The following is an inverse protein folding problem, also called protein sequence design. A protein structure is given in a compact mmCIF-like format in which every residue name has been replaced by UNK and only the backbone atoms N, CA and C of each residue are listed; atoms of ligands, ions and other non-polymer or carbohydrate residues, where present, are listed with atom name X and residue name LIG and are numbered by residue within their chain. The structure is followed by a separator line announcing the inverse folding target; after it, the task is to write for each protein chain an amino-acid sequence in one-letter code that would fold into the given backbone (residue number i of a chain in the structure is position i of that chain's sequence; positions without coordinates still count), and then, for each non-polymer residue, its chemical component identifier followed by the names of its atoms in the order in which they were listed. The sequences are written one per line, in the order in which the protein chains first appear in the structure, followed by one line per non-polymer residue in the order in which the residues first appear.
data_IF_990032598715
#
_entry.id   IF_990032598715
#
_cell.length_a   1.000
_cell.length_b   1.000
_cell.length_c   1.000
_cell.angle_alpha   90.00
_cell.angle_beta   90.00
_cell.angle_gamma   90.00
#
_symmetry.space_group_name_H-M   'P 1'
#
loop_
_entity.id
_entity.type
_entity.pdbx_description
1 polymer ?
#
# COMPACT_ATOMS: atom_id res chain seq x y z
N UNK A 1 -13.11 3.64 -4.49
CA UNK A 1 -11.26 4.22 -4.11
C UNK A 1 -11.33 2.63 -3.62
N UNK A 2 -10.21 2.23 -3.67
CA UNK A 2 -9.07 1.66 -3.35
C UNK A 2 -7.84 1.26 -2.58
N UNK A 3 -7.59 0.90 -1.54
CA UNK A 3 -6.28 0.99 -0.90
C UNK A 3 -5.34 -0.43 -1.53
N UNK A 4 -4.14 -0.08 -2.08
CA UNK A 4 -3.22 -0.60 -1.67
C UNK A 4 -1.92 -0.83 -1.00
N UNK A 5 -1.47 -2.27 -1.09
CA UNK A 5 -0.65 -2.53 -0.15
C UNK A 5 0.73 -3.08 -1.10
N UNK A 6 1.92 -2.97 -1.81
CA UNK A 6 2.49 -3.56 -2.96
C UNK A 6 3.99 -4.22 -1.51
N UNK A 7 4.46 -5.41 -2.13
CA UNK A 7 5.60 -5.69 -1.34
C UNK A 7 6.09 -5.35 -2.87
N UNK A 8 7.53 -4.91 -3.08
CA UNK A 8 8.49 -4.32 -3.59
C UNK A 8 9.86 -4.88 -3.53
N UNK A 9 10.44 -5.67 -4.62
CA UNK A 9 11.29 -6.24 -4.70
C UNK A 9 12.71 -5.16 -4.70
N UNK A 10 14.16 -5.55 -4.66
CA UNK A 10 15.21 -5.16 -4.50
C UNK A 10 15.82 -4.29 -5.28
N UNK A 11 15.13 -4.89 -6.89
CA UNK A 11 15.46 -4.47 -8.11
C UNK A 11 13.73 -3.70 -8.67
N UNK A 12 12.98 -3.37 -8.10
CA UNK A 12 11.85 -2.22 -8.01
C UNK A 12 10.68 -2.86 -8.75
N UNK A 13 10.68 -4.25 -8.67
CA UNK A 13 9.82 -5.26 -9.16
C UNK A 13 8.54 -5.43 -8.47
N UNK A 14 6.90 -5.19 -8.87
CA UNK A 14 6.16 -5.58 -7.73
C UNK A 14 6.34 -7.12 -7.66
N UNK A 15 6.38 -7.67 -6.14
CA UNK A 15 6.29 -9.37 -5.99
C UNK A 15 5.00 -9.57 -5.57
N UNK A 16 4.17 -8.91 -4.94
CA UNK A 16 2.89 -9.24 -3.99
C UNK A 16 2.04 -8.15 -3.93
N UNK A 17 0.73 -8.29 -3.74
CA UNK A 17 0.36 -6.69 -3.70
C UNK A 17 -1.13 -7.71 -3.20
N UNK A 18 -1.88 -6.67 -2.23
CA UNK A 18 -3.40 -6.35 -2.13
C UNK A 18 -4.25 -5.26 -2.24
N UNK A 19 -5.35 -5.36 -2.67
CA UNK A 19 -5.91 -4.00 -3.24
C UNK A 19 -7.36 -4.24 -2.95
N UNK A 20 -7.83 -3.64 -1.79
CA UNK A 20 -9.06 -3.96 -1.28
C UNK A 20 -9.77 -2.00 -0.97
N UNK A 21 -11.28 -2.20 -1.06
CA UNK A 21 -12.11 -1.57 -0.84
C UNK A 21 -11.34 -1.10 0.89
N UNK A 22 -11.00 0.14 1.54
CA UNK A 22 -10.99 0.02 2.48
C UNK A 22 -11.65 -0.59 3.86
N UNK A 23 -10.34 -0.90 4.86
CA UNK A 23 -11.25 -1.64 6.30
C UNK A 23 -12.51 -2.22 6.55
N UNK A 24 -12.60 -3.54 4.39
CA UNK A 24 -13.71 -4.22 4.32
C UNK A 24 -14.64 -4.06 4.18
N UNK A 25 -14.73 -3.07 3.81
CA UNK A 25 -15.96 -2.10 2.99
C UNK A 25 -16.28 -0.70 3.71
N UNK A 26 -15.64 -0.55 4.84
CA UNK A 26 -16.07 1.20 5.55
C UNK A 26 -14.76 2.10 4.75
N UNK A 27 -15.80 2.22 3.76
CA UNK A 27 -15.21 3.42 2.58
C UNK A 27 -14.91 4.83 3.09
N UNK A 28 -13.94 5.61 2.23
CA UNK A 28 -13.53 6.86 2.71
C UNK A 28 -14.54 7.81 3.03
N UNK A 29 -15.85 7.51 2.44
CA UNK A 29 -16.92 8.41 2.73
C UNK A 29 -17.91 8.21 3.82
N UNK A 30 -17.42 7.25 4.71
CA UNK A 30 -18.10 6.80 5.97
C UNK A 30 -16.75 7.65 7.24
N UNK A 31 -15.75 7.84 6.92
CA UNK A 31 -14.73 8.40 7.95
C UNK A 31 -15.08 9.96 8.25
N UNK A 32 -14.72 9.97 9.70
CA UNK A 32 -15.01 11.28 10.10
C UNK A 32 -13.37 11.85 10.58
N UNK A 33 -13.50 13.44 10.21
CA UNK A 33 -12.18 13.93 10.79
C UNK A 33 -11.33 13.38 11.96
N UNK A 34 -9.82 13.14 11.91
CA UNK A 34 -9.23 12.57 12.93
C UNK A 34 -9.75 11.15 13.37
N UNK A 35 -10.07 10.33 12.56
CA UNK A 35 -10.72 8.67 12.92
C UNK A 35 -9.36 7.96 12.60
N UNK A 36 -9.25 7.22 13.16
CA UNK A 36 -8.05 6.04 13.15
C UNK A 36 -8.95 4.96 12.46
N UNK A 37 -8.51 4.66 11.10
CA UNK A 37 -9.42 3.46 10.73
C UNK A 37 -8.34 2.24 10.43
N UNK A 38 -8.76 0.67 11.13
CA UNK A 38 -8.03 -0.10 10.92
C UNK A 38 -8.20 -1.10 9.64
N UNK A 39 -7.11 -0.91 9.10
CA UNK A 39 -7.39 -1.77 7.48
C UNK A 39 -6.45 -2.97 7.16
N UNK A 40 -7.17 -3.75 7.22
CA UNK A 40 -6.39 -5.10 7.21
C UNK A 40 -6.17 -5.76 5.74
N UNK A 41 -4.41 -5.92 5.26
CA UNK A 41 -4.00 -6.16 4.03
C UNK A 41 -3.14 -7.72 4.45
N UNK A 42 -3.95 -8.46 3.24
CA UNK A 42 -2.84 -10.20 3.35
C UNK A 42 -2.34 -10.20 2.22
N UNK A 43 -0.84 -10.38 2.13
CA UNK A 43 0.02 -10.48 1.08
C UNK A 43 0.10 -11.89 0.62
N UNK A 44 -0.33 -12.78 0.35
CA UNK A 44 0.18 -13.67 -0.25
C UNK A 44 1.61 -13.55 -0.59
N UNK A 45 2.51 -14.79 -0.79
CA UNK A 45 3.83 -14.09 -1.07
C UNK A 45 4.19 -15.48 -2.33
N UNK A 46 4.97 -15.41 -3.25
CA UNK A 46 5.87 -16.49 -4.00
C UNK A 46 6.26 -17.09 -2.98
N UNK A 47 6.34 -18.74 -3.45
CA UNK A 47 6.85 -19.87 -2.78
C UNK A 47 8.72 -19.46 -2.85
N UNK A 48 8.94 -19.22 -4.35
CA UNK A 48 10.16 -18.81 -4.50
C UNK A 48 11.09 -17.49 -4.40
N UNK A 49 10.71 -16.70 -3.61
CA UNK A 49 10.75 -15.30 -3.43
C UNK A 49 12.32 -15.88 -2.63
N UNK A 50 13.10 -15.10 -3.33
CA UNK A 50 14.76 -15.35 -2.52
C UNK A 50 14.42 -14.20 -1.26
N UNK A 51 15.19 -14.88 -0.23
CA UNK A 51 16.10 -14.45 1.24
C UNK A 51 15.96 -12.81 0.49
N UNK A 52 15.61 -11.89 1.61
CA UNK A 52 16.72 -10.16 1.09
C UNK A 52 15.78 -9.11 2.04
N UNK A 53 15.93 -8.40 2.04
CA UNK A 53 15.25 -7.03 2.32
C UNK A 53 14.64 -6.46 0.57
N UNK A 54 12.68 -6.34 1.55
CA UNK A 54 11.79 -5.95 0.30
C UNK A 54 11.32 -4.76 1.08
N UNK A 55 10.35 -3.93 0.19
CA UNK A 55 9.89 -2.67 0.75
C UNK A 55 8.23 -2.55 0.12
N UNK A 56 7.63 -2.30 1.89
CA UNK A 56 6.27 -2.17 1.36
C UNK A 56 5.83 -0.76 1.24
N UNK A 57 4.97 -0.52 0.27
CA UNK A 57 4.74 0.59 0.31
C UNK A 57 3.45 0.53 0.01
N UNK A 58 2.42 1.90 0.66
CA UNK A 58 0.50 1.54 0.41
C UNK A 58 -0.03 3.02 -0.06
N UNK A 59 -0.61 2.93 -0.67
CA UNK A 59 -1.89 4.39 -1.19
C UNK A 59 -2.86 3.46 -1.50
N UNK A 60 -3.19 4.60 -2.21
CA UNK A 60 -4.88 4.43 -2.92
C UNK A 60 -5.12 5.05 -4.27
N UNK A 61 -6.03 4.34 -5.23
CA UNK A 61 -6.29 4.81 -6.29
C UNK A 61 -7.88 4.86 -6.51
N UNK A 62 -8.08 5.74 -7.72
CA UNK A 62 -9.69 5.21 -8.45
C UNK A 62 -9.94 3.45 -9.10
N UNK A 63 -10.27 3.04 -8.97
CA UNK A 63 -10.64 1.90 -9.38
C UNK A 63 -11.25 2.03 -10.75
N UNK A 64 -11.51 2.83 -11.46
CA UNK A 64 -12.41 3.13 -12.55
C UNK A 64 -11.34 3.58 -13.84
N UNK A 65 -10.43 4.16 -13.21
CA UNK A 65 -9.29 4.62 -13.92
C UNK A 65 -8.12 4.18 -13.93
N UNK A 66 -7.65 3.51 -12.58
CA UNK A 66 -6.52 2.89 -12.23
C UNK A 66 -5.36 4.45 -11.66
N UNK A 67 -5.43 5.31 -11.82
CA UNK A 67 -4.97 6.12 -11.57
C UNK A 67 -4.57 6.65 -9.78
N UNK A 68 -3.71 6.95 -9.66
CA UNK A 68 -3.15 6.59 -8.07
C UNK A 68 -3.75 8.26 -7.55
N UNK A 69 -4.14 8.28 -6.42
CA UNK A 69 -4.92 9.08 -5.42
C UNK A 69 -3.92 10.27 -4.81
N UNK A 70 -3.62 11.32 -4.87
CA UNK A 70 -2.34 12.07 -4.36
C UNK A 70 -2.22 11.78 -3.35
N UNK A 71 -0.81 11.05 -2.88
CA UNK A 71 -0.09 10.94 -1.06
C UNK A 71 0.61 12.14 -0.99
N UNK A 72 0.54 13.17 0.24
CA UNK A 72 1.35 13.76 1.07
C UNK A 72 2.23 13.74 2.33
N UNK A 73 3.01 13.97 2.66
CA UNK A 73 3.33 13.78 4.27
C UNK A 73 2.96 15.43 5.01
N UNK A 74 2.77 15.75 6.22
CA UNK A 74 2.53 16.21 7.12
C UNK A 74 2.88 18.02 6.66
N UNK A 75 3.96 18.34 5.93
CA UNK A 75 4.21 19.51 5.42
C UNK A 75 3.48 19.79 3.64
N UNK A 76 2.73 18.75 3.32
CA UNK A 76 2.46 18.52 2.16
C UNK A 76 3.37 18.72 0.81
N UNK A 77 4.15 17.77 1.13
CA UNK A 77 5.25 17.32 -0.05
C UNK A 77 4.54 16.22 -0.66
N UNK A 78 4.72 16.26 -2.15
CA UNK A 78 4.01 14.55 -2.29
C UNK A 78 4.80 13.51 -2.13
N UNK A 79 4.56 12.56 -1.98
CA UNK A 79 5.07 11.43 -2.22
C UNK A 79 5.51 10.44 -3.43
N UNK A 80 6.36 10.13 -3.43
CA UNK A 80 6.95 9.36 -5.33
C UNK A 80 5.82 8.78 -5.22
N UNK A 81 5.38 8.24 -6.50
CA UNK A 81 4.31 7.68 -7.02
C UNK A 81 2.73 7.68 -6.09
N UNK A 82 2.38 8.29 -5.09
CA UNK A 82 1.84 8.62 -4.68
C UNK A 82 1.46 7.73 -4.08
N UNK A 83 2.76 7.31 -3.40
CA UNK A 83 3.20 5.91 -2.19
C UNK A 83 3.70 6.30 -1.20
N UNK A 84 3.16 6.09 0.06
CA UNK A 84 3.50 6.23 1.37
C UNK A 84 4.43 4.66 1.06
N UNK A 85 6.30 4.69 1.78
CA UNK A 85 6.98 3.31 1.99
C UNK A 85 6.37 3.86 3.52
N UNK A 86 6.41 2.10 3.53
CA UNK A 86 6.13 1.61 5.10
C UNK A 86 7.41 1.05 5.90
N UNK A 87 8.43 1.20 5.00
CA UNK A 87 9.69 0.68 5.34
C UNK A 87 10.06 -0.65 4.83
N UNK A 88 11.27 -1.16 5.28
CA UNK A 88 11.53 -2.35 4.99
C UNK A 88 11.50 -3.53 5.90
N UNK A 89 10.81 -4.85 5.41
CA UNK A 89 10.99 -6.17 5.44
C UNK A 89 11.88 -6.84 5.04
N UNK A 90 12.38 -7.80 5.89
CA UNK A 90 13.78 -8.56 5.29
C UNK A 90 12.74 -10.49 5.19
N UNK A 91 12.42 -11.08 4.76
CA UNK A 91 12.71 -12.16 4.38
C UNK A 91 13.56 -13.24 4.66
N UNK A 92 13.73 -13.95 5.42
CA UNK A 92 14.75 -14.94 5.84
C UNK A 92 14.12 -16.73 5.29
N UNK A 93 14.87 -17.30 5.92
CA UNK A 93 14.48 -18.74 5.62
C UNK A 93 14.11 -19.39 7.31
#
# INVERSE_FOLDING_TARGET
EKVFVHLVGPDGTLVAQSDAVPAQGYGTEQWIEGEVVADEHVLVLPADLAPGAYRLRAGMYDPATAARLPASDAEGRPYPDDAIDLGDVTLGN
#
